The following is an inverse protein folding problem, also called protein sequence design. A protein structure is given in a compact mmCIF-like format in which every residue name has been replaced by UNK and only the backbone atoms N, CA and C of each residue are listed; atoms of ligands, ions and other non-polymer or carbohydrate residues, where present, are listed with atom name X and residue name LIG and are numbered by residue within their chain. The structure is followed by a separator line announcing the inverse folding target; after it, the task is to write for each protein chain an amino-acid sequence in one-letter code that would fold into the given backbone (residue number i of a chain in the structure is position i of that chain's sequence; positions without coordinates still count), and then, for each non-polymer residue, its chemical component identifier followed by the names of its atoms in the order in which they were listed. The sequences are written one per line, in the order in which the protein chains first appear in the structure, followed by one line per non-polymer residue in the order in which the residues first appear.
data_IF_131682447319
#
_entry.id   IF_131682447319
#
_cell.length_a   1.000
_cell.length_b   1.000
_cell.length_c   1.000
_cell.angle_alpha   90.00
_cell.angle_beta   90.00
_cell.angle_gamma   90.00
#
_symmetry.space_group_name_H-M   'P 1'
#
loop_
_entity.id
_entity.type
_entity.pdbx_description
1 polymer ?
#
# COMPACT_ATOMS: atom_id res chain seq x y z
N UNK A 1 -38.08 -33.11 15.65
CA UNK A 1 -36.67 -32.34 15.29
C UNK A 1 -36.73 -30.64 15.18
N UNK A 2 -36.51 -30.44 16.15
CA UNK A 2 -36.05 -29.14 16.90
C UNK A 2 -35.15 -28.34 15.66
N UNK A 3 -35.52 -27.67 14.70
CA UNK A 3 -34.70 -26.52 14.44
C UNK A 3 -34.57 -25.26 15.09
N UNK A 4 -33.69 -25.30 16.23
CA UNK A 4 -33.77 -24.04 17.09
C UNK A 4 -33.21 -22.87 15.34
N UNK A 5 -33.94 -21.65 15.51
CA UNK A 5 -32.97 -20.47 14.79
C UNK A 5 -31.48 -20.81 15.32
N UNK A 6 -30.69 -20.82 14.36
CA UNK A 6 -29.13 -19.52 14.89
C UNK A 6 -28.98 -18.85 15.03
N UNK A 7 -29.13 -18.25 16.11
CA UNK A 7 -29.33 -16.79 16.22
C UNK A 7 -27.50 -16.57 16.46
N UNK A 8 -27.69 -16.23 15.20
CA UNK A 8 -25.78 -15.69 14.49
C UNK A 8 -25.76 -13.98 15.32
N UNK A 9 -25.03 -13.91 16.17
CA UNK A 9 -24.63 -12.61 16.73
C UNK A 9 -23.87 -12.04 15.77
N UNK A 10 -24.48 -11.03 15.12
CA UNK A 10 -24.01 -10.13 14.01
C UNK A 10 -22.77 -9.17 14.80
N UNK A 11 -22.29 -8.94 15.67
CA UNK A 11 -20.96 -8.50 16.38
C UNK A 11 -19.97 -9.59 15.96
N UNK A 12 -19.95 -10.65 15.45
CA UNK A 12 -18.84 -11.83 15.32
C UNK A 12 -19.03 -12.00 13.68
N UNK A 13 -19.94 -11.31 12.93
CA UNK A 13 -19.60 -11.46 11.05
C UNK A 13 -18.65 -10.64 10.76
N UNK A 14 -17.38 -11.10 11.15
CA UNK A 14 -16.23 -10.51 9.79
C UNK A 14 -16.22 -10.33 8.75
N UNK A 15 -16.81 -9.36 7.58
CA UNK A 15 -16.98 -9.47 6.85
C UNK A 15 -15.72 -9.18 6.19
N UNK A 16 -14.73 -9.47 5.36
CA UNK A 16 -13.47 -9.17 4.72
C UNK A 16 -14.50 -8.70 3.51
N UNK A 17 -14.14 -7.57 2.69
CA UNK A 17 -15.19 -7.39 1.10
C UNK A 17 -13.75 -6.94 0.37
N UNK A 18 -12.78 -7.94 -0.12
CA UNK A 18 -11.58 -7.17 -0.29
C UNK A 18 -10.88 -6.48 0.28
N UNK A 19 -10.04 -5.31 -0.07
CA UNK A 19 -9.19 -4.05 0.66
C UNK A 19 -10.03 -3.11 1.41
N UNK A 20 -11.14 -3.07 1.41
CA UNK A 20 -12.01 -2.68 2.85
C UNK A 20 -12.38 -3.73 3.68
N UNK A 21 -11.37 -3.82 4.54
CA UNK A 21 -11.62 -4.41 5.60
C UNK A 21 -12.61 -3.80 6.57
N UNK A 22 -13.61 -5.19 6.69
CA UNK A 22 -15.17 -4.57 7.77
C UNK A 22 -14.22 -4.42 9.04
N UNK A 23 -13.28 -4.43 9.21
CA UNK A 23 -12.78 -3.81 10.48
C UNK A 23 -13.08 -2.27 11.04
N UNK A 24 -13.82 -1.37 10.16
CA UNK A 24 -13.97 -0.47 10.25
C UNK A 24 -15.25 -0.29 10.95
N UNK A 25 -15.43 0.09 12.56
CA UNK A 25 -16.81 0.09 12.92
C UNK A 25 -17.47 0.95 12.44
N UNK A 26 -17.40 1.72 11.65
CA UNK A 26 -18.02 2.55 10.75
C UNK A 26 -19.07 1.54 9.63
N UNK A 27 -18.65 0.82 9.01
CA UNK A 27 -18.77 0.27 7.85
C UNK A 27 -20.16 -0.80 8.32
N UNK A 28 -19.38 -1.58 9.48
CA UNK A 28 -20.42 -2.54 10.52
C UNK A 28 -21.55 -1.56 10.62
N UNK A 29 -21.86 -0.69 11.38
CA UNK A 29 -23.10 0.06 11.82
C UNK A 29 -23.87 0.68 10.21
N UNK A 30 -22.90 0.79 9.37
CA UNK A 30 -24.04 0.83 8.12
C UNK A 30 -24.30 0.05 7.48
N UNK A 31 -23.73 -1.48 8.08
CA UNK A 31 -24.55 -3.12 7.57
C UNK A 31 -25.93 -3.10 7.66
N UNK A 32 -25.36 -2.61 9.41
CA UNK A 32 -26.30 -3.22 10.61
C UNK A 32 -27.90 -2.87 9.65
N UNK A 33 -27.61 -1.07 9.80
CA UNK A 33 -28.85 0.00 9.17
C UNK A 33 -29.12 -0.63 8.04
N UNK A 34 -28.71 -1.01 7.47
CA UNK A 34 -29.64 -1.78 6.08
C UNK A 34 -29.61 -3.25 6.01
N UNK A 35 -29.15 -4.03 7.08
CA UNK A 35 -29.95 -5.51 7.60
C UNK A 35 -31.28 -4.75 8.26
N UNK A 36 -31.42 -3.80 9.28
CA UNK A 36 -32.26 -3.52 10.13
C UNK A 36 -33.58 -2.61 8.90
N UNK A 37 -33.02 -1.99 7.91
CA UNK A 37 -34.11 -1.80 6.87
C UNK A 37 -34.55 -3.19 6.17
N UNK A 38 -34.32 -4.41 5.74
CA UNK A 38 -34.28 -5.25 5.30
C UNK A 38 -34.17 -5.16 3.74
N UNK A 39 -33.08 -4.24 3.41
CA UNK A 39 -32.38 -4.02 2.29
C UNK A 39 -31.40 -5.64 1.98
N UNK A 40 -30.74 -5.99 2.95
CA UNK A 40 -29.82 -6.84 3.04
C UNK A 40 -30.44 -8.19 3.73
N UNK A 41 -30.33 -9.59 3.42
CA UNK A 41 -30.75 -10.64 4.66
C UNK A 41 -29.81 -11.02 4.78
N UNK A 42 -29.61 -12.07 5.72
CA UNK A 42 -28.92 -12.41 6.18
C UNK A 42 -28.42 -13.74 5.22
N UNK A 43 -29.60 -14.18 4.43
CA UNK A 43 -29.05 -15.06 3.37
C UNK A 43 -28.09 -14.58 2.69
N UNK A 44 -27.81 -13.76 1.99
CA UNK A 44 -27.63 -12.69 0.76
C UNK A 44 -25.62 -12.44 1.39
N UNK A 45 -25.72 -12.54 2.64
CA UNK A 45 -24.19 -11.98 3.50
C UNK A 45 -23.97 -13.72 3.66
N UNK A 46 -24.22 -14.72 3.94
CA UNK A 46 -23.65 -16.07 3.62
C UNK A 46 -23.10 -16.86 2.28
N UNK A 47 -23.81 -16.15 1.82
CA UNK A 47 -24.21 -16.43 0.23
C UNK A 47 -22.47 -15.54 -0.15
N UNK A 48 -22.46 -14.19 0.17
CA UNK A 48 -20.96 -13.71 -0.52
C UNK A 48 -19.79 -13.97 0.48
N UNK A 49 -19.96 -14.74 1.81
CA UNK A 49 -18.69 -15.26 2.71
C UNK A 49 -18.75 -16.02 1.85
N UNK A 50 -19.55 -16.66 1.71
CA UNK A 50 -18.91 -18.16 0.54
C UNK A 50 -18.69 -17.77 -0.70
N UNK A 51 -19.00 -17.33 -1.10
CA UNK A 51 -18.25 -16.60 -2.60
C UNK A 51 -16.62 -16.38 -2.26
N UNK A 52 -16.25 -15.07 -1.06
CA UNK A 52 -15.47 -14.56 -0.74
C UNK A 52 -14.31 -15.44 -0.35
N UNK A 53 -14.92 -16.50 0.21
CA UNK A 53 -13.84 -17.61 0.75
C UNK A 53 -13.46 -18.77 -0.51
N UNK A 54 -14.16 -18.10 -1.92
CA UNK A 54 -14.04 -19.33 -3.06
C UNK A 54 -13.15 -19.13 -4.13
N UNK A 55 -12.14 -18.36 -3.67
CA UNK A 55 -11.06 -18.72 -3.83
C UNK A 55 -10.27 -16.81 -4.40
N UNK A 56 -9.27 -16.95 -4.32
CA UNK A 56 -8.23 -15.37 -4.64
C UNK A 56 -7.39 -15.80 -6.13
N UNK A 57 -8.96 -15.11 -7.14
CA UNK A 57 -8.59 -16.09 -8.16
C UNK A 57 -7.09 -15.04 -8.97
N UNK A 58 -6.57 -13.77 -8.24
CA UNK A 58 -5.84 -13.16 -8.59
C UNK A 58 -4.55 -13.36 -8.65
N UNK A 59 -4.12 -14.43 -7.34
CA UNK A 59 -3.14 -14.94 -6.83
C UNK A 59 -3.01 -16.43 -7.73
N UNK A 60 -4.34 -16.59 -8.30
CA UNK A 60 -4.09 -18.29 -9.34
C UNK A 60 -3.91 -17.69 -10.84
N UNK A 61 -4.31 -16.70 -11.30
CA UNK A 61 -4.19 -16.27 -12.51
C UNK A 61 -2.17 -15.40 -12.61
N UNK A 62 -1.92 -15.02 -10.98
CA UNK A 62 -0.39 -14.80 -11.35
C UNK A 62 0.44 -15.67 -11.45
N UNK A 63 0.41 -16.61 -10.44
CA UNK A 63 1.23 -18.11 -9.98
C UNK A 63 0.64 -19.01 -11.45
N UNK A 64 -0.16 -18.80 -12.21
CA UNK A 64 -0.82 -19.89 -13.27
C UNK A 64 0.05 -19.26 -14.60
N UNK A 65 -0.18 -17.89 -14.88
CA UNK A 65 0.88 -17.25 -15.84
C UNK A 65 2.46 -17.32 -15.85
N UNK A 66 2.73 -17.27 -14.51
CA UNK A 66 3.95 -17.15 -14.41
C UNK A 66 5.07 -18.53 -14.55
N UNK A 67 3.84 -19.88 -13.87
CA UNK A 67 4.59 -21.08 -14.03
C UNK A 67 4.40 -21.70 -15.71
N UNK A 68 3.41 -21.21 -15.97
CA UNK A 68 3.06 -21.75 -17.41
C UNK A 68 3.63 -21.33 -18.71
N UNK A 69 4.43 -20.04 -18.53
CA UNK A 69 5.45 -19.53 -19.26
C UNK A 69 6.84 -19.65 -19.09
N UNK A 70 7.37 -20.01 -17.79
CA UNK A 70 8.29 -20.53 -17.15
C UNK A 70 8.55 -22.62 -17.99
N UNK A 71 7.04 -22.93 -17.80
CA UNK A 71 7.52 -24.43 -18.10
C UNK A 71 7.49 -24.87 -19.81
N UNK A 72 6.74 -23.50 -20.82
CA UNK A 72 6.55 -24.02 -21.81
C UNK A 72 7.72 -22.83 -22.47
N UNK A 73 8.60 -22.15 -21.73
CA UNK A 73 9.65 -21.50 -22.24
C UNK A 73 11.12 -22.39 -22.68
N UNK A 74 11.10 -23.32 -21.60
CA UNK A 74 12.14 -24.03 -20.91
C UNK A 74 12.33 -25.60 -21.72
N UNK A 75 11.17 -25.91 -21.71
CA UNK A 75 10.54 -27.60 -22.29
C UNK A 75 10.15 -27.51 -23.72
N UNK A 76 9.38 -26.99 -23.79
CA UNK A 76 8.57 -27.47 -24.99
C UNK A 76 9.10 -26.19 -26.56
N UNK A 77 10.16 -25.51 -26.31
CA UNK A 77 10.69 -25.10 -27.67
C UNK A 77 12.31 -24.63 -27.51
N UNK A 78 12.85 -25.72 -28.56
CA UNK A 78 14.23 -25.59 -29.14
C UNK A 78 14.06 -24.50 -30.08
N UNK A 79 15.01 -23.95 -30.13
CA UNK A 79 16.13 -23.34 -29.52
C UNK A 79 15.94 -22.44 -28.12
N UNK A 80 16.68 -22.69 -26.66
CA UNK A 80 16.24 -22.16 -25.61
C UNK A 80 16.06 -20.70 -25.85
N UNK A 81 15.27 -20.00 -25.23
CA UNK A 81 14.96 -18.67 -25.67
C UNK A 81 16.37 -17.81 -24.22
N UNK A 82 17.19 -16.61 -24.88
CA UNK A 82 17.74 -15.88 -23.91
C UNK A 82 17.37 -15.65 -22.78
N UNK A 83 17.76 -15.16 -21.52
CA UNK A 83 17.15 -15.25 -20.14
C UNK A 83 16.56 -13.85 -20.48
N UNK A 84 16.86 -13.01 -20.52
CA UNK A 84 16.21 -11.63 -20.70
C UNK A 84 14.87 -11.47 -21.48
N UNK A 85 14.82 -12.73 -22.77
CA UNK A 85 13.60 -12.27 -23.47
C UNK A 85 12.64 -13.61 -22.71
N UNK A 86 12.98 -14.24 -22.07
CA UNK A 86 12.17 -15.02 -21.26
C UNK A 86 11.41 -14.07 -19.59
N UNK A 87 12.47 -13.55 -18.76
CA UNK A 87 11.49 -12.73 -18.31
C UNK A 87 11.03 -11.22 -18.65
N UNK A 88 11.07 -11.19 -19.93
CA UNK A 88 10.16 -10.16 -20.50
C UNK A 88 8.88 -10.60 -20.91
N UNK A 89 9.09 -11.55 -21.38
CA UNK A 89 8.04 -12.67 -21.90
C UNK A 89 7.05 -13.10 -20.50
N UNK A 90 7.52 -13.56 -19.73
CA UNK A 90 7.02 -14.14 -18.21
C UNK A 90 6.42 -12.32 -17.48
N UNK A 91 6.79 -11.27 -17.49
CA UNK A 91 6.38 -10.46 -16.97
C UNK A 91 4.98 -9.34 -18.17
N UNK A 92 4.90 -9.93 -19.08
CA UNK A 92 3.72 -10.01 -20.01
C UNK A 92 3.08 -10.82 -19.52
N UNK A 93 3.29 -12.68 -19.71
CA UNK A 93 2.14 -13.23 -19.37
C UNK A 93 1.59 -12.69 -17.67
N UNK A 94 2.55 -12.50 -17.03
CA UNK A 94 1.92 -12.66 -15.45
C UNK A 94 1.12 -11.44 -15.68
N UNK A 95 1.31 -10.03 -16.50
CA UNK A 95 0.42 -9.12 -16.79
C UNK A 95 -1.13 -9.30 -17.29
N UNK A 96 -0.70 -10.15 -18.58
CA UNK A 96 -2.02 -10.48 -19.13
C UNK A 96 -2.92 -11.52 -17.95
N UNK A 97 -2.12 -12.24 -17.37
CA UNK A 97 -2.68 -13.83 -16.38
C UNK A 97 -3.51 -12.43 -15.30
N UNK A 98 -3.07 -11.38 -14.72
CA UNK A 98 -3.34 -11.10 -13.58
C UNK A 98 -4.72 -10.22 -14.24
N UNK A 99 -4.97 -10.07 -15.29
CA UNK A 99 -5.47 -8.64 -15.77
C UNK A 99 -7.01 -9.81 -16.55
N UNK A 100 -6.84 -10.97 -16.69
CA UNK A 100 -8.27 -11.70 -17.07
C UNK A 100 -8.52 -12.52 -15.64
N UNK A 101 -7.67 -12.80 -14.44
CA UNK A 101 -7.87 -12.63 -12.94
C UNK A 101 -8.88 -12.49 -13.02
N UNK A 102 -8.44 -10.65 -12.49
CA UNK A 102 -9.27 -9.45 -12.24
C UNK A 102 -11.20 -9.55 -13.46
N UNK A 103 -10.91 -10.26 -14.30
CA UNK A 103 -11.92 -10.30 -15.57
C UNK A 103 -13.12 -11.46 -15.30
N UNK A 104 -12.43 -12.90 -14.79
CA UNK A 104 -12.72 -13.57 -14.37
C UNK A 104 -13.74 -13.33 -12.59
N UNK A 105 -13.42 -12.71 -11.71
CA UNK A 105 -13.32 -12.37 -10.67
C UNK A 105 -14.79 -11.31 -10.58
N UNK A 106 -14.71 -10.67 -11.32
CA UNK A 106 -15.56 -9.45 -11.44
C UNK A 106 -17.25 -10.15 -12.00
N UNK A 107 -16.37 -11.26 -13.45
CA UNK A 107 -17.94 -12.21 -14.45
C UNK A 107 -18.73 -12.67 -12.63
N UNK A 108 -17.15 -13.86 -11.68
CA UNK A 108 -17.99 -14.88 -10.79
C UNK A 108 -18.54 -13.82 -10.11
N UNK A 109 -18.75 -12.46 -9.87
CA UNK A 109 -18.79 -11.68 -8.59
C UNK A 109 -20.30 -11.20 -9.28
N UNK A 110 -20.17 -10.78 -11.04
CA UNK A 110 -22.13 -10.21 -11.26
C UNK A 110 -22.57 -11.96 -11.08
N UNK A 111 -22.01 -13.12 -11.20
CA UNK A 111 -23.04 -14.26 -11.01
C UNK A 111 -23.49 -14.29 -9.80
N UNK A 112 -22.55 -14.17 -8.71
CA UNK A 112 -22.85 -14.33 -7.29
C UNK A 112 -23.98 -13.15 -6.80
N UNK A 113 -23.91 -11.84 -7.44
CA UNK A 113 -24.98 -10.80 -7.25
C UNK A 113 -26.34 -11.64 -7.66
N UNK A 114 -26.28 -11.78 -8.92
CA UNK A 114 -27.03 -12.89 -9.73
C UNK A 114 -28.47 -13.66 -9.32
N UNK A 115 -27.00 -14.55 -8.47
CA UNK A 115 -27.97 -16.00 -7.29
C UNK A 115 -28.11 -15.19 -6.22
N UNK A 116 -28.64 -14.11 -5.25
CA UNK A 116 -29.19 -13.42 -4.25
C UNK A 116 -30.67 -13.84 -4.82
N UNK A 117 -31.39 -13.99 -3.38
CA UNK A 117 -33.08 -13.98 -4.16
C UNK A 117 -33.50 -12.51 -4.56
N UNK A 118 -32.92 -11.38 -3.81
CA UNK A 118 -32.92 -10.16 -4.50
C UNK A 118 -32.07 -9.35 -5.15
N UNK A 119 -31.41 -9.50 -6.29
CA UNK A 119 -30.62 -8.99 -6.47
C UNK A 119 -30.53 -7.00 -6.83
N UNK A 120 -31.59 -6.63 -7.26
CA UNK A 120 -32.30 -5.37 -7.28
C UNK A 120 -32.18 -4.15 -6.21
N UNK A 121 -32.52 -5.05 -4.56
CA UNK A 121 -32.81 -4.83 -3.54
C UNK A 121 -31.35 -4.22 -3.06
N UNK A 122 -30.54 -5.66 -3.08
CA UNK A 122 -29.17 -5.74 -2.86
C UNK A 122 -28.08 -4.69 -3.84
N UNK A 123 -28.44 -4.22 -4.66
CA UNK A 123 -27.69 -3.56 -5.56
C UNK A 123 -27.89 -1.82 -5.05
N UNK A 124 -29.60 -1.66 -4.62
CA UNK A 124 -29.77 -0.01 -4.02
C UNK A 124 -29.08 -0.52 -2.50
N UNK A 125 -29.29 -1.27 -1.98
CA UNK A 125 -28.25 -1.08 -0.78
C UNK A 125 -26.75 -0.73 -0.81
N UNK A 126 -26.02 -1.44 -1.90
CA UNK A 126 -24.49 -1.18 -2.10
C UNK A 126 -24.88 -0.10 -2.30
N UNK A 127 -25.10 0.87 -3.15
CA UNK A 127 -25.27 2.35 -3.79
C UNK A 127 -25.35 3.16 -2.34
N UNK A 128 -26.32 2.87 -1.73
CA UNK A 128 -26.79 3.49 -0.40
C UNK A 128 -25.51 3.65 0.55
N UNK A 129 -24.99 2.63 0.49
CA UNK A 129 -24.13 1.94 1.63
C UNK A 129 -22.84 2.79 1.05
N UNK A 130 -21.95 2.38 -0.59
CA UNK A 130 -21.35 3.41 -0.87
C UNK A 130 -21.91 5.05 -0.71
N UNK A 131 -22.52 5.90 -0.72
CA UNK A 131 -22.98 7.19 -0.31
C UNK A 131 -22.38 7.52 0.68
N UNK A 132 -23.43 6.22 2.00
CA UNK A 132 -23.19 6.81 2.60
C UNK A 132 -21.26 6.89 3.20
N UNK A 133 -20.76 5.77 3.08
CA UNK A 133 -19.38 5.92 3.25
C UNK A 133 -18.61 6.52 2.83
N UNK A 134 -18.67 7.44 1.44
CA UNK A 134 -18.14 8.50 0.32
C UNK A 134 -18.31 9.42 1.87
N UNK A 135 -20.29 9.86 1.80
CA UNK A 135 -20.43 11.07 3.00
C UNK A 135 -19.32 11.43 4.41
N UNK A 136 -19.87 9.96 5.02
CA UNK A 136 -18.68 9.66 6.23
C UNK A 136 -17.18 10.15 6.47
N UNK A 137 -16.74 9.60 5.14
CA UNK A 137 -14.99 10.19 4.48
C UNK A 137 -15.14 11.57 4.57
N UNK A 138 -15.79 12.19 4.00
CA UNK A 138 -15.86 13.50 3.61
C UNK A 138 -16.09 14.24 4.79
N UNK A 139 -16.73 14.03 5.95
CA UNK A 139 -17.16 14.19 7.37
C UNK A 139 -15.92 14.00 7.92
N UNK A 140 -15.46 12.59 7.94
CA UNK A 140 -13.66 13.14 8.91
C UNK A 140 -12.69 13.57 8.33
N UNK A 141 -12.74 14.07 6.77
CA UNK A 141 -11.72 15.12 6.15
C UNK A 141 -12.03 16.60 6.66
N UNK A 142 -13.23 16.57 6.73
CA UNK A 142 -13.91 18.15 7.23
C UNK A 142 -13.16 18.57 8.79
N UNK A 143 -13.35 17.18 9.61
CA UNK A 143 -13.16 17.33 10.84
C UNK A 143 -11.26 17.55 10.97
N UNK A 144 -10.95 17.03 10.16
CA UNK A 144 -9.04 17.22 10.44
C UNK A 144 -9.22 18.54 9.98
N UNK A 145 -9.18 19.13 8.64
CA UNK A 145 -9.43 20.01 8.41
C UNK A 145 -9.45 21.51 9.11
N UNK A 146 -10.98 20.94 9.36
CA UNK A 146 -12.21 21.81 10.74
C UNK A 146 -11.20 22.64 12.23
N UNK A 147 -10.56 21.02 12.55
CA UNK A 147 -9.67 21.22 13.78
C UNK A 147 -8.38 22.10 13.87
N UNK A 148 -7.67 22.51 12.60
CA UNK A 148 -7.16 23.61 12.01
C UNK A 148 -7.19 25.36 12.33
N UNK A 149 -9.02 25.32 12.85
CA UNK A 149 -9.04 26.84 12.34
C UNK A 149 -8.84 26.96 14.19
N UNK A 150 -7.68 28.16 13.93
CA UNK A 150 -6.78 28.59 15.24
C UNK A 150 -7.69 29.66 16.16
N UNK A 151 -8.72 29.31 17.04
CA UNK A 151 -9.46 29.67 17.62
C UNK A 151 -8.04 30.64 18.74
N UNK A 152 -7.07 31.48 18.51
CA UNK A 152 -7.13 32.53 19.08
C UNK A 152 -5.69 33.21 17.80
N UNK A 153 -6.27 34.38 17.47
CA UNK A 153 -5.53 35.27 17.59
C UNK A 153 -5.10 35.97 18.59
N UNK A 154 -3.63 35.90 19.17
CA UNK A 154 -2.95 37.36 19.56
C UNK A 154 -1.58 37.09 19.25
N UNK A 155 -0.75 37.96 18.91
CA UNK A 155 0.76 38.11 18.51
C UNK A 155 1.92 36.91 18.10
N UNK A 156 2.07 37.00 16.74
CA UNK A 156 3.75 37.04 16.64
C UNK A 156 3.61 36.66 14.83
N UNK A 157 3.35 38.02 14.34
CA UNK A 157 3.58 37.99 13.15
C UNK A 157 5.38 37.96 12.59
N UNK A 158 5.59 36.56 11.77
CA UNK A 158 6.93 36.88 11.14
C UNK A 158 7.11 35.73 10.71
N UNK A 159 6.56 34.30 11.30
CA UNK A 159 7.54 32.98 11.04
C UNK A 159 6.84 32.25 9.38
N UNK A 160 5.52 32.73 9.12
CA UNK A 160 4.81 32.16 7.77
C UNK A 160 5.22 32.26 6.44
N UNK A 161 6.84 33.14 6.17
CA UNK A 161 7.23 33.07 4.78
C UNK A 161 8.00 31.78 4.25
N UNK A 162 7.81 30.92 5.23
CA UNK A 162 8.77 29.39 4.52
C UNK A 162 7.81 28.50 3.60
N UNK A 163 5.81 28.47 4.25
CA UNK A 163 5.81 27.98 2.51
C UNK A 163 5.10 28.50 1.26
N UNK A 164 5.14 29.65 1.72
CA UNK A 164 5.37 30.34 -0.36
C UNK A 164 6.55 30.42 -0.72
N UNK A 165 7.32 29.40 -0.16
CA UNK A 165 8.51 29.20 -0.82
C UNK A 165 8.86 28.22 -1.68
N UNK A 166 8.01 27.46 -1.71
CA UNK A 166 8.05 25.69 -2.31
C UNK A 166 7.49 26.14 -3.71
N UNK A 167 6.74 26.38 -4.10
CA UNK A 167 6.25 26.38 -5.75
C UNK A 167 7.26 27.58 -6.42
N UNK A 168 8.00 28.52 -5.91
CA UNK A 168 8.75 29.86 -6.46
C UNK A 168 10.13 28.83 -7.15
N UNK A 169 10.69 27.77 -6.48
CA UNK A 169 11.92 27.24 -7.39
C UNK A 169 11.76 26.79 -8.60
N UNK A 170 10.78 26.82 -9.18
CA UNK A 170 10.92 25.80 -10.69
C UNK A 170 10.91 27.11 -11.50
N UNK A 171 10.55 28.37 -11.22
CA UNK A 171 10.69 29.58 -12.17
C UNK A 171 12.10 30.25 -11.86
N UNK A 172 13.17 29.36 -11.63
CA UNK A 172 14.47 30.20 -12.00
C UNK A 172 15.15 29.31 -13.14
N UNK A 173 14.66 30.25 -13.85
CA UNK A 173 15.41 30.64 -15.62
C UNK A 173 16.53 30.11 -15.58
N UNK A 174 17.14 29.21 -16.51
CA UNK A 174 17.97 28.74 -17.12
C UNK A 174 18.43 30.18 -17.90
N UNK A 175 19.57 30.44 -17.06
CA UNK A 175 20.51 31.49 -17.95
C UNK A 175 20.93 31.41 -19.53
N UNK A 176 20.17 32.41 -20.19
CA UNK A 176 20.32 32.02 -21.87
C UNK A 176 21.61 31.99 -21.93
N UNK A 177 22.04 30.46 -23.06
CA UNK A 177 23.11 30.31 -23.71
C UNK A 177 23.38 31.10 -24.67
N UNK A 178 24.54 31.90 -24.59
CA UNK A 178 24.74 32.77 -25.47
C UNK A 178 25.25 32.37 -26.70
N UNK A 179 25.38 32.33 -28.11
CA UNK A 179 25.88 31.43 -28.88
C UNK A 179 27.62 32.04 -29.32
N UNK A 180 28.07 30.49 -29.18
CA UNK A 180 28.97 29.81 -29.13
C UNK A 180 29.46 29.45 -30.63
N UNK A 181 30.47 29.92 -31.57
CA UNK A 181 30.80 29.85 -32.42
C UNK A 181 31.92 28.73 -33.13
N UNK A 182 31.26 27.92 -34.23
CA UNK A 182 32.33 26.98 -34.11
C UNK A 182 33.47 26.72 -35.04
N UNK A 183 34.27 25.74 -34.29
CA UNK A 183 36.05 26.30 -34.89
C UNK A 183 36.84 25.83 -33.33
N UNK A 184 37.16 24.51 -32.84
CA UNK A 184 38.51 23.79 -33.71
C UNK A 184 38.91 22.59 -33.10
N UNK A 185 39.19 21.88 -33.98
CA UNK A 185 39.88 20.12 -33.26
C UNK A 185 41.04 20.63 -32.81
N UNK A 186 40.97 19.35 -31.53
CA UNK A 186 41.89 18.95 -31.13
C UNK A 186 41.11 18.61 -29.71
N UNK A 187 41.44 16.86 -29.74
CA UNK A 187 42.83 16.12 -29.16
C UNK A 187 42.63 16.23 -27.38
N UNK A 188 42.32 14.97 -27.35
CA UNK A 188 42.73 14.47 -26.06
C UNK A 188 42.74 14.49 -24.31
N UNK A 189 42.07 13.53 -23.91
CA UNK A 189 41.90 13.10 -22.23
C UNK A 189 41.71 13.90 -21.23
N UNK A 190 40.89 13.17 -20.07
CA UNK A 190 40.36 12.20 -19.99
C UNK A 190 39.08 11.88 -19.52
N UNK A 191 37.97 11.11 -19.50
CA UNK A 191 37.07 10.85 -19.19
C UNK A 191 36.75 10.82 -17.73
N UNK A 192 36.86 12.22 -17.27
CA UNK A 192 35.97 12.52 -15.97
C UNK A 192 34.87 12.05 -15.64
N UNK A 193 35.11 11.12 -14.59
CA UNK A 193 33.75 10.52 -14.24
C UNK A 193 32.18 11.75 -13.90
N UNK A 194 31.77 11.81 -15.41
CA UNK A 194 30.12 12.94 -14.88
C UNK A 194 30.28 12.92 -13.53
N UNK A 195 29.87 11.50 -12.69
CA UNK A 195 29.51 11.69 -11.31
C UNK A 195 30.32 12.05 -10.58
N UNK A 196 31.54 12.47 -10.72
CA UNK A 196 32.49 13.02 -9.80
C UNK A 196 32.04 14.58 -9.89
N UNK A 197 31.69 15.06 -10.71
CA UNK A 197 31.44 16.70 -11.26
C UNK A 197 30.17 16.61 -10.21
N UNK A 198 29.21 15.63 -10.40
CA UNK A 198 28.01 16.75 -9.87
C UNK A 198 27.81 15.81 -8.17
N UNK A 199 28.86 15.49 -7.74
CA UNK A 199 29.42 15.45 -6.16
C UNK A 199 30.00 16.68 -5.99
N UNK A 200 31.02 17.00 -6.67
CA UNK A 200 32.00 18.28 -6.40
C UNK A 200 31.02 19.17 -6.25
N UNK A 201 29.73 19.41 -7.39
CA UNK A 201 28.26 20.69 -7.56
C UNK A 201 28.20 20.57 -6.32
N UNK A 202 28.12 19.73 -5.27
CA UNK A 202 26.90 19.69 -4.25
C UNK A 202 26.98 20.82 -3.10
N UNK A 203 26.05 21.73 -3.30
CA UNK A 203 26.16 22.83 -2.42
C UNK A 203 26.68 22.41 -0.92
N UNK A 204 27.29 23.63 0.03
CA UNK A 204 27.99 23.20 0.95
C UNK A 204 26.01 23.06 2.01
N UNK A 205 26.27 22.00 2.60
CA UNK A 205 25.18 21.42 3.39
C UNK A 205 24.03 22.78 3.73
N UNK A 206 22.65 22.86 3.42
CA UNK A 206 21.82 23.48 3.41
C UNK A 206 20.96 21.99 3.78
N UNK A 207 20.46 21.86 5.53
CA UNK A 207 20.11 20.35 6.18
C UNK A 207 18.59 20.50 4.94
N UNK A 208 18.55 18.95 4.24
CA UNK A 208 17.55 18.93 3.23
C UNK A 208 15.95 18.68 4.45
N UNK A 209 15.17 18.88 3.72
CA UNK A 209 13.94 18.22 3.63
C UNK A 209 13.51 16.89 4.76
N UNK A 210 14.19 16.34 4.41
CA UNK A 210 14.48 14.53 4.83
C UNK A 210 15.44 15.02 6.26
N UNK A 211 16.01 15.65 6.32
CA UNK A 211 16.78 16.03 8.05
C UNK A 211 16.19 16.66 8.88
N UNK A 212 15.58 17.47 8.48
CA UNK A 212 14.35 17.93 9.41
C UNK A 212 13.37 17.28 10.08
N UNK A 213 12.89 16.23 8.63
CA UNK A 213 12.03 15.14 9.27
C UNK A 213 12.70 14.24 10.17
N UNK A 214 13.73 13.82 10.02
CA UNK A 214 14.88 12.89 11.16
C UNK A 214 14.84 13.68 12.01
N UNK A 215 15.30 15.10 12.41
CA UNK A 215 15.74 15.58 13.69
C UNK A 215 13.86 15.67 14.64
N UNK A 216 12.80 16.03 14.16
CA UNK A 216 11.74 15.95 14.85
C UNK A 216 11.36 14.84 14.94
N UNK A 217 11.95 13.81 14.53
CA UNK A 217 11.65 12.13 15.04
C UNK A 217 12.50 11.80 15.81
N UNK A 218 13.77 12.12 15.89
CA UNK A 218 15.05 11.91 17.34
C UNK A 218 14.18 11.60 18.36
N UNK A 219 14.17 10.78 18.95
CA UNK A 219 13.01 10.69 20.45
C UNK A 219 14.20 10.78 21.28
N UNK A 220 13.99 12.23 21.63
CA UNK A 220 14.39 13.02 23.23
C UNK A 220 15.07 11.80 24.27
N UNK A 221 16.09 11.26 23.97
CA UNK A 221 16.11 10.31 24.83
C UNK A 221 15.69 10.60 26.77
N UNK A 222 15.26 9.80 27.07
CA UNK A 222 14.52 9.85 27.99
C UNK A 222 15.85 10.47 29.38
N UNK A 223 15.83 11.16 30.07
CA UNK A 223 17.20 11.63 31.07
C UNK A 223 16.77 11.13 31.90
N UNK A 224 18.12 9.83 32.55
CA UNK A 224 18.18 9.15 33.35
C UNK A 224 17.73 8.84 35.00
N UNK A 225 16.61 9.64 34.94
CA UNK A 225 15.93 10.02 36.36
C UNK A 225 14.87 9.43 36.57
N UNK A 226 14.95 8.21 37.59
CA UNK A 226 13.98 7.96 38.77
C UNK A 226 12.78 6.50 38.26
N UNK A 227 13.04 5.75 39.35
CA UNK A 227 11.75 5.37 39.98
C UNK A 227 11.23 4.26 39.86
N UNK A 228 11.97 2.63 40.46
CA UNK A 228 11.11 1.62 40.30
C UNK A 228 9.44 1.54 40.61
N UNK A 229 8.21 1.77 39.71
CA UNK A 229 7.02 1.45 39.91
C UNK A 229 6.89 0.63 39.02
N UNK A 230 6.35 -0.80 39.04
CA UNK A 230 5.71 -1.65 38.04
C UNK A 230 4.71 -1.26 37.52
N UNK A 231 4.99 -0.56 36.58
CA UNK A 231 3.85 0.28 35.45
C UNK A 231 3.30 -0.75 34.99
N UNK A 232 1.94 -1.24 35.02
CA UNK A 232 0.70 -2.18 34.68
C UNK A 232 1.02 -2.01 33.28
N UNK A 233 1.34 -2.21 32.22
CA UNK A 233 1.71 -2.54 31.31
C UNK A 233 -0.07 -2.71 30.77
N UNK A 234 -0.44 -1.43 29.93
CA UNK A 234 -1.76 -2.00 29.00
C UNK A 234 -1.34 -3.07 28.51
N UNK A 235 -2.72 -3.77 27.60
CA UNK A 235 -3.09 -4.45 27.29
C UNK A 235 -2.56 -4.28 25.41
N UNK A 236 -2.77 -2.98 25.24
CA UNK A 236 -2.39 -2.16 23.93
C UNK A 236 -0.87 -2.39 24.02
N UNK A 237 -0.34 -1.70 24.92
CA UNK A 237 1.17 -1.52 24.76
C UNK A 237 2.15 -3.03 24.95
N UNK A 238 1.40 -4.05 25.39
CA UNK A 238 1.82 -5.60 25.20
C UNK A 238 1.49 -5.70 23.49
N UNK A 239 0.58 -5.57 23.38
CA UNK A 239 0.17 -6.13 21.49
C UNK A 239 1.33 -5.41 20.56
N UNK A 240 1.32 -3.88 20.71
CA UNK A 240 2.50 -3.16 20.44
C UNK A 240 4.23 -3.63 20.37
N UNK A 241 4.65 -4.32 21.33
CA UNK A 241 5.42 -4.97 21.58
C UNK A 241 5.28 -6.19 21.16
N UNK A 242 4.32 -6.71 20.67
CA UNK A 242 4.19 -8.15 20.33
C UNK A 242 4.17 -7.57 18.65
N UNK A 243 3.98 -6.83 18.02
CA UNK A 243 3.40 -6.86 16.82
C UNK A 243 5.07 -6.76 16.29
N UNK A 244 5.85 -5.63 17.14
CA UNK A 244 7.11 -5.54 17.09
C UNK A 244 8.39 -5.85 16.79
N UNK A 245 8.09 -7.41 18.06
CA UNK A 245 8.66 -8.87 17.83
C UNK A 245 8.71 -9.33 16.46
N UNK A 246 7.16 -9.38 15.94
CA UNK A 246 6.84 -10.29 14.97
C UNK A 246 7.37 -9.83 13.53
N UNK A 247 7.47 -7.97 13.25
CA UNK A 247 7.98 -7.43 12.53
C UNK A 247 9.78 -7.74 12.54
N UNK A 248 10.30 -7.47 13.33
CA UNK A 248 12.04 -7.58 13.83
C UNK A 248 12.08 -9.16 13.17
N UNK A 249 11.17 -10.36 13.65
CA UNK A 249 11.37 -11.72 13.51
C UNK A 249 11.64 -11.77 12.18
N UNK A 250 10.57 -11.37 11.15
CA UNK A 250 10.63 -11.16 9.89
C UNK A 250 11.86 -10.84 8.87
N UNK A 251 12.33 -9.44 9.70
CA UNK A 251 13.49 -8.80 8.72
C UNK A 251 14.82 -9.95 9.13
N UNK A 252 14.70 -10.43 10.51
CA UNK A 252 15.86 -11.29 10.75
C UNK A 252 16.00 -12.68 9.93
N UNK A 253 14.46 -12.96 9.70
CA UNK A 253 14.40 -14.23 8.77
C UNK A 253 14.38 -14.02 7.72
N UNK A 254 14.08 -12.86 6.60
CA UNK A 254 14.97 -12.31 5.53
C UNK A 254 16.24 -12.29 5.10
N UNK A 255 16.99 -11.73 6.63
CA UNK A 255 18.72 -11.28 6.36
C UNK A 255 19.21 -13.61 6.01
N UNK A 256 18.78 -13.80 7.08
CA UNK A 256 19.36 -15.21 7.08
C UNK A 256 19.11 -16.13 5.86
N UNK A 257 17.60 -16.00 4.62
CA UNK A 257 17.72 -16.37 3.69
C UNK A 257 18.99 -15.75 2.98
N UNK A 258 19.29 -14.27 2.96
CA UNK A 258 19.67 -13.97 2.20
C UNK A 258 21.80 -14.16 2.48
N UNK A 259 22.02 -14.77 3.39
CA UNK A 259 23.33 -15.20 3.94
C UNK A 259 23.44 -16.60 3.35
N UNK A 260 22.25 -17.48 3.73
CA UNK A 260 22.61 -19.06 3.83
C UNK A 260 22.61 -19.18 2.25
N UNK A 261 22.23 -18.20 1.15
CA UNK A 261 22.63 -18.49 -0.66
C UNK A 261 24.11 -18.14 -0.68
N UNK A 262 24.78 -17.50 -0.03
CA UNK A 262 26.16 -17.06 -0.49
C UNK A 262 27.23 -18.40 -0.66
N UNK A 263 27.10 -19.65 0.84
CA UNK A 263 28.23 -19.92 1.02
C UNK A 263 28.43 -21.46 -0.61
N UNK A 264 27.69 -21.56 -1.48
CA UNK A 264 27.58 -22.52 -2.20
C UNK A 264 28.51 -21.86 -3.41
N UNK A 265 28.72 -20.83 -3.86
CA UNK A 265 29.30 -20.49 -5.39
C UNK A 265 30.54 -20.11 -4.90
N UNK A 266 31.25 -20.77 -3.80
CA UNK A 266 32.67 -20.71 -3.51
C UNK A 266 33.77 -21.48 -3.16
N UNK A 267 32.63 -23.08 -3.46
CA UNK A 267 33.25 -24.06 -3.76
C UNK A 267 33.47 -25.04 -4.80
N UNK A 268 33.09 -23.63 -5.90
CA UNK A 268 33.69 -24.42 -7.07
C UNK A 268 34.35 -23.57 -8.02
N UNK A 269 35.51 -23.56 -8.01
CA UNK A 269 36.73 -23.04 -8.07
C UNK A 269 37.60 -23.11 -7.46
#
# INVERSE_FOLDING_TARGET
MDSSPVEVDPAQIDIDLGHIHVRDPATREILRRQMEKGNITHTDITTLQRYQQSWDYSRIGLLGGALTTSVWGRFIRQPPLPVGRLFGLSTLAAFVGASLGTGFQVRAGIQAVNSLENPDRFKKALVEMSQELLAQRQAALRRITGSQQPGNAVQSGEETKLADSWDNRSRQSSPAAAPVTPGHLAKGAPSGDRWSQLRAQKPTAQPTAWDTIRQTHEPSSPSPSTQNEPMIESDEDKRRRQAQAEFDALLERERKMGQDNTPELKSRW
#
